data_IF_499456653399
#
_entry.id   IF_499456653399
#
_cell.length_a   1.000
_cell.length_b   1.000
_cell.length_c   1.000
_cell.angle_alpha   90.00
_cell.angle_beta   90.00
_cell.angle_gamma   90.00
#
_symmetry.space_group_name_H-M   'P 1'
#
loop_
_entity.id
_entity.type
_entity.pdbx_description
1 polymer ?
#
# COMPACT_ATOMS: atom_id res chain seq x y z
N UNK A 1 41.84 90.04 24.85
CA UNK A 1 40.65 88.99 23.69
C UNK A 1 41.83 87.80 22.88
N UNK A 2 41.66 86.56 23.08
CA UNK A 2 42.31 85.40 22.65
C UNK A 2 41.45 85.17 21.82
N UNK A 3 41.71 84.58 20.08
CA UNK A 3 41.14 83.96 19.44
C UNK A 3 41.10 82.39 19.45
N UNK A 4 40.30 81.52 19.95
CA UNK A 4 40.56 80.40 19.75
C UNK A 4 40.43 79.55 18.62
N UNK A 5 41.42 79.39 17.65
CA UNK A 5 41.01 78.45 16.45
C UNK A 5 40.52 76.65 16.68
N UNK A 6 39.18 76.54 16.21
CA UNK A 6 39.24 75.30 16.21
C UNK A 6 39.23 74.79 14.92
N UNK A 7 40.49 73.31 15.03
CA UNK A 7 40.61 72.49 13.78
C UNK A 7 39.56 71.41 13.71
N UNK A 8 38.51 71.18 12.74
CA UNK A 8 37.89 70.60 12.71
C UNK A 8 38.68 69.09 11.74
N UNK A 9 39.21 67.89 12.29
CA UNK A 9 39.64 66.75 11.87
C UNK A 9 38.37 65.82 11.08
N UNK A 10 38.32 65.51 9.68
CA UNK A 10 37.18 64.91 9.07
C UNK A 10 38.29 63.71 9.25
N UNK A 11 37.53 62.70 10.09
CA UNK A 11 37.68 60.87 9.96
C UNK A 11 37.02 60.45 8.51
N UNK A 12 38.02 59.68 7.55
CA UNK A 12 37.23 59.42 6.57
C UNK A 12 37.19 58.13 6.83
N UNK A 13 36.22 57.13 7.25
CA UNK A 13 35.63 55.85 7.03
C UNK A 13 35.62 55.53 5.72
N UNK A 14 36.57 54.75 5.29
CA UNK A 14 36.66 53.82 4.38
C UNK A 14 35.45 52.78 4.78
N UNK A 15 34.47 52.60 3.91
CA UNK A 15 33.34 51.33 4.16
C UNK A 15 33.98 49.91 3.09
N UNK A 16 35.04 49.31 3.39
CA UNK A 16 35.27 48.10 3.00
C UNK A 16 33.63 46.96 2.96
N UNK A 17 32.78 47.36 1.51
CA UNK A 17 32.25 46.36 0.84
C UNK A 17 32.55 44.90 0.71
N UNK A 18 33.01 44.19 1.74
CA UNK A 18 32.94 42.87 1.18
C UNK A 18 31.92 41.95 1.01
N UNK A 19 31.97 41.93 -0.48
CA UNK A 19 30.86 41.58 -1.16
C UNK A 19 31.29 39.90 -1.31
N UNK A 20 30.30 39.37 0.14
CA UNK A 20 30.38 37.49 -0.02
C UNK A 20 29.45 37.33 -1.04
N UNK A 21 30.34 36.67 -1.73
CA UNK A 21 29.46 35.47 -2.46
C UNK A 21 28.68 34.69 -2.14
N UNK A 22 27.34 34.88 -1.85
CA UNK A 22 26.25 34.14 -1.19
C UNK A 22 26.44 33.22 -2.27
N UNK A 23 27.08 32.07 -1.79
CA UNK A 23 26.23 30.93 -2.62
C UNK A 23 24.90 30.84 -2.58
N UNK A 24 23.84 30.81 -3.58
CA UNK A 24 22.64 30.27 -3.53
C UNK A 24 22.75 29.39 -3.34
N UNK A 25 21.66 28.61 -2.24
CA UNK A 25 21.74 26.85 -1.97
C UNK A 25 21.60 26.60 -3.33
N UNK A 26 22.10 25.20 -4.29
CA UNK A 26 22.16 24.78 -4.99
C UNK A 26 20.22 23.37 -4.73
N UNK A 27 19.35 23.96 -5.79
CA UNK A 27 18.12 23.70 -5.39
C UNK A 27 18.21 22.22 -5.47
N UNK A 28 18.48 21.33 -4.40
CA UNK A 28 18.04 20.00 -4.50
C UNK A 28 17.11 19.63 -5.51
N UNK A 29 17.26 18.41 -6.57
CA UNK A 29 16.77 17.75 -7.35
C UNK A 29 15.96 16.37 -6.40
N UNK A 30 14.99 16.43 -6.70
CA UNK A 30 14.39 15.06 -5.83
C UNK A 30 14.24 14.14 -7.16
N UNK A 31 14.29 12.86 -6.77
CA UNK A 31 13.87 11.70 -7.95
C UNK A 31 12.77 11.12 -6.93
N UNK A 32 11.92 10.18 -7.58
CA UNK A 32 10.69 9.21 -6.67
C UNK A 32 11.34 7.90 -7.35
N UNK A 33 11.53 6.76 -6.57
CA UNK A 33 11.70 5.24 -6.79
C UNK A 33 10.59 5.05 -6.73
N UNK A 34 9.48 4.59 -7.44
CA UNK A 34 8.78 3.65 -7.37
C UNK A 34 8.57 2.13 -7.01
N UNK A 35 8.00 1.65 -6.64
CA UNK A 35 8.16 0.28 -6.61
C UNK A 35 6.85 -0.75 -6.52
N UNK A 36 6.47 -1.42 -7.24
CA UNK A 36 5.02 -2.36 -7.35
C UNK A 36 5.58 -3.66 -7.14
N UNK A 37 4.60 -4.49 -6.56
CA UNK A 37 4.98 -5.78 -6.40
C UNK A 37 3.51 -6.72 -6.89
N UNK A 38 3.42 -7.55 -7.36
CA UNK A 38 2.50 -8.85 -7.83
C UNK A 38 3.41 -9.88 -8.37
N UNK A 39 2.37 -10.63 -9.54
CA UNK A 39 3.20 -11.59 -10.06
C UNK A 39 2.76 -11.14 -12.06
N UNK A 40 3.57 -12.03 -12.65
CA UNK A 40 3.69 -12.18 -13.87
C UNK A 40 3.43 -13.75 -14.50
N UNK A 41 2.54 -14.65 -14.76
CA UNK A 41 2.40 -15.67 -15.43
C UNK A 41 2.77 -16.64 -13.87
N UNK A 42 3.25 -17.08 -13.64
CA UNK A 42 4.01 -18.30 -12.42
C UNK A 42 4.91 -17.63 -11.25
N UNK A 43 5.17 -16.21 -11.60
CA UNK A 43 6.64 -15.56 -11.07
C UNK A 43 6.27 -14.33 -10.46
N UNK A 44 6.56 -14.22 -8.81
CA UNK A 44 6.48 -13.38 -7.70
C UNK A 44 7.27 -11.90 -8.30
N UNK A 45 6.38 -10.84 -8.78
CA UNK A 45 7.61 -9.63 -9.37
C UNK A 45 7.78 -8.17 -8.57
N UNK A 46 8.35 -8.09 -8.66
CA UNK A 46 9.12 -6.23 -8.29
C UNK A 46 9.64 -5.30 -9.78
N UNK A 47 8.39 -4.47 -9.19
CA UNK A 47 9.15 -3.69 -10.37
C UNK A 47 9.30 -2.40 -9.90
N UNK A 48 10.69 -2.26 -10.29
CA UNK A 48 11.14 -0.76 -10.27
C UNK A 48 11.11 0.05 -11.46
N UNK A 49 10.41 1.23 -10.80
CA UNK A 49 10.35 2.70 -11.64
C UNK A 49 9.59 1.48 -13.44
N UNK A 50 8.82 0.69 -12.97
CA UNK A 50 8.35 -0.08 -14.27
C UNK A 50 9.34 -1.16 -14.47
N UNK A 51 10.22 -1.22 -14.12
CA UNK A 51 11.40 -2.13 -14.74
C UNK A 51 11.16 -3.40 -14.03
N UNK A 52 10.92 -4.65 -14.41
CA UNK A 52 10.69 -5.78 -13.65
C UNK A 52 11.64 -6.34 -13.03
N UNK A 53 11.51 -7.55 -12.18
CA UNK A 53 12.28 -7.90 -11.35
C UNK A 53 12.06 -9.23 -11.08
N UNK A 54 12.31 -10.48 -10.94
CA UNK A 54 11.58 -12.15 -10.61
C UNK A 54 12.53 -11.61 -8.95
N UNK A 55 11.31 -12.03 -8.10
CA UNK A 55 11.51 -12.13 -6.86
C UNK A 55 12.46 -13.89 -6.49
N UNK A 56 11.73 -14.81 -7.11
CA UNK A 56 12.17 -16.13 -7.01
C UNK A 56 12.53 -16.85 -7.82
N UNK A 57 12.53 -17.78 -7.96
CA UNK A 57 12.92 -18.79 -9.67
C UNK A 57 12.07 -19.74 -9.07
N UNK A 58 12.48 -20.56 -8.08
CA UNK A 58 12.07 -21.78 -7.53
C UNK A 58 10.69 -22.41 -7.59
N UNK A 59 9.82 -21.46 -7.98
CA UNK A 59 8.32 -21.56 -7.03
C UNK A 59 7.41 -21.76 -8.77
N UNK A 60 6.39 -22.09 -8.63
CA UNK A 60 5.19 -22.28 -9.68
C UNK A 60 3.84 -21.81 -8.98
N UNK A 61 3.87 -20.46 -9.37
CA UNK A 61 2.45 -19.78 -9.02
C UNK A 61 2.57 -18.59 -7.63
N UNK A 62 3.98 -18.29 -7.78
CA UNK A 62 4.48 -17.95 -6.65
C UNK A 62 3.43 -16.40 -6.83
N UNK A 63 3.35 -15.54 -5.71
CA UNK A 63 2.64 -14.35 -5.98
C UNK A 63 3.33 -13.29 -4.72
N UNK A 64 3.80 -12.19 -5.36
CA UNK A 64 4.02 -10.93 -3.60
C UNK A 64 2.70 -9.85 -3.70
N UNK A 65 2.46 -9.85 -2.50
CA UNK A 65 1.40 -9.05 -1.96
C UNK A 65 1.56 -7.95 -1.51
N UNK A 66 2.47 -8.04 -1.35
CA UNK A 66 3.13 -6.10 -0.13
C UNK A 66 4.37 -5.44 -0.24
N UNK A 67 4.67 -4.73 -0.56
CA UNK A 67 5.62 -3.59 -1.06
C UNK A 67 5.87 -3.14 0.20
N UNK A 68 7.16 -3.02 0.99
CA UNK A 68 7.77 -1.68 1.89
C UNK A 68 8.77 -1.08 1.79
N UNK A 69 9.31 0.35 2.00
CA UNK A 69 10.71 0.24 1.31
C UNK A 69 11.29 1.67 2.30
N UNK A 70 11.18 1.51 3.54
CA UNK A 70 11.53 1.97 4.70
C UNK A 70 13.82 2.26 4.49
N UNK A 71 14.02 3.39 3.99
CA UNK A 71 14.99 3.55 3.42
C UNK A 71 15.98 3.48 2.68
N UNK A 72 16.46 2.38 2.37
CA UNK A 72 17.43 1.78 1.20
C UNK A 72 16.70 0.60 1.05
N UNK A 73 16.21 0.00 2.06
CA UNK A 73 15.90 -1.90 2.28
C UNK A 73 14.45 -1.70 1.81
N UNK A 74 14.29 -2.74 0.63
CA UNK A 74 13.53 -2.86 -0.02
C UNK A 74 12.94 -4.63 0.70
N UNK A 75 11.03 -4.46 1.38
CA UNK A 75 10.84 -5.55 1.58
C UNK A 75 9.48 -6.09 1.14
N UNK A 76 9.46 -7.06 0.85
CA UNK A 76 8.10 -7.69 -0.09
C UNK A 76 7.56 -8.95 0.46
N UNK A 77 6.79 -9.34 0.94
CA UNK A 77 5.84 -10.37 1.52
C UNK A 77 4.85 -11.23 0.63
N UNK A 78 4.58 -12.25 0.47
CA UNK A 78 3.74 -12.98 -0.26
C UNK A 78 3.81 -14.95 0.30
N UNK A 79 3.57 -15.20 -0.80
CA UNK A 79 3.25 -16.66 -1.09
C UNK A 79 4.14 -17.42 -2.01
N UNK A 80 4.38 -18.45 -1.81
CA UNK A 80 5.03 -19.60 -2.35
C UNK A 80 4.51 -20.88 -2.20
N UNK A 81 4.03 -21.36 -3.15
CA UNK A 81 2.61 -22.70 -4.09
C UNK A 81 3.99 -23.94 -3.84
N UNK A 82 4.05 -24.46 -3.12
CA UNK A 82 4.24 -25.52 -2.47
C UNK A 82 3.43 -26.98 -3.87
N UNK A 83 4.25 -27.79 -4.20
CA UNK A 83 3.57 -28.61 -5.33
C UNK A 83 4.35 -30.22 -5.42
N UNK A 84 3.51 -31.20 -4.08
CA UNK A 84 4.41 -32.25 -3.65
C UNK A 84 4.09 -33.25 -4.20
N UNK A 85 4.25 -33.19 -5.86
CA UNK A 85 3.87 -34.04 -6.68
C UNK A 85 2.58 -35.17 -6.51
N UNK A 86 1.35 -34.45 -6.35
CA UNK A 86 0.23 -35.26 -6.24
C UNK A 86 -0.16 -35.92 -7.29
N UNK A 87 -1.42 -36.23 -7.71
CA UNK A 87 -2.10 -36.77 -8.88
C UNK A 87 -2.55 -35.16 -9.70
N UNK A 88 -2.68 -33.88 -8.99
CA UNK A 88 -2.76 -32.87 -9.84
C UNK A 88 -1.77 -31.92 -9.91
N UNK A 89 -1.27 -32.02 -10.70
CA UNK A 89 0.06 -30.88 -10.73
C UNK A 89 -0.42 -29.47 -11.41
N UNK A 90 -1.73 -29.24 -11.08
CA UNK A 90 -1.71 -27.95 -11.58
C UNK A 90 -2.38 -27.05 -10.15
N UNK A 91 -2.92 -27.83 -9.22
CA UNK A 91 -3.53 -26.91 -7.93
C UNK A 91 -2.26 -27.39 -6.94
N UNK A 92 -1.75 -26.19 -5.88
CA UNK A 92 -0.88 -26.64 -5.02
C UNK A 92 -1.38 -26.92 -3.92
N UNK A 93 -0.42 -28.13 -3.36
CA UNK A 93 -0.32 -29.04 -2.38
C UNK A 93 -1.04 -28.11 -1.14
N UNK A 94 -0.03 -26.52 -0.90
CA UNK A 94 -0.23 -26.30 0.18
C UNK A 94 0.40 -24.67 -0.53
N UNK A 95 -0.14 -23.54 0.95
CA UNK A 95 0.69 -22.38 0.30
C UNK A 95 1.59 -22.09 1.70
N UNK A 96 3.22 -21.24 1.57
CA UNK A 96 3.68 -21.14 2.40
C UNK A 96 3.88 -19.58 2.16
N UNK A 97 3.55 -18.80 3.51
CA UNK A 97 4.08 -17.37 3.56
C UNK A 97 5.36 -17.23 3.39
N UNK A 98 5.48 -16.42 2.65
CA UNK A 98 7.52 -15.30 2.65
C UNK A 98 7.21 -13.98 2.60
N UNK A 99 8.45 -13.49 3.00
CA UNK A 99 8.94 -12.62 2.68
C UNK A 99 10.33 -12.30 2.19
N UNK A 100 10.78 -11.67 1.08
CA UNK A 100 12.17 -11.14 0.41
C UNK A 100 12.06 -10.07 1.09
N UNK A 101 13.70 -9.91 2.09
CA UNK A 101 14.55 -8.51 2.33
C UNK A 101 15.74 -8.41 0.94
N UNK A 102 15.79 -7.70 0.38
CA UNK A 102 16.56 -6.75 -0.89
C UNK A 102 16.49 -8.16 -1.84
N UNK A 103 15.42 -9.03 -1.92
CA UNK A 103 16.15 -10.42 -2.75
C UNK A 103 16.00 -11.37 -2.10
N UNK A 104 16.30 -11.53 -0.78
CA UNK A 104 16.45 -12.60 -0.06
C UNK A 104 15.15 -13.38 0.59
N UNK A 105 14.64 -14.38 0.23
CA UNK A 105 13.56 -15.02 0.71
C UNK A 105 13.84 -15.69 2.15
N UNK A 106 12.85 -15.65 3.13
CA UNK A 106 12.24 -15.86 4.26
C UNK A 106 11.11 -16.74 4.22
N UNK A 107 11.10 -17.88 4.90
CA UNK A 107 9.40 -18.52 4.93
C UNK A 107 8.99 -18.15 6.33
N UNK A 108 7.88 -18.16 6.71
CA UNK A 108 6.75 -17.98 8.06
C UNK A 108 6.81 -19.15 8.34
N UNK A 109 6.08 -19.76 9.91
CA UNK A 109 5.82 -20.79 10.44
C UNK A 109 4.86 -20.36 11.02
N UNK A 110 3.70 -21.62 10.95
CA UNK A 110 2.12 -21.75 11.80
C UNK A 110 2.44 -21.67 13.55
N UNK A 111 2.05 -21.57 14.02
CA UNK A 111 2.46 -21.70 15.79
C UNK A 111 3.04 -22.83 16.35
N UNK A 112 3.13 -23.69 15.59
CA UNK A 112 3.28 -25.56 15.57
C UNK A 112 5.05 -25.33 15.09
N UNK A 113 5.52 -24.21 14.38
CA UNK A 113 6.76 -24.14 13.89
C UNK A 113 6.70 -24.72 12.31
N UNK A 114 5.58 -25.53 11.87
CA UNK A 114 5.64 -25.90 10.36
C UNK A 114 5.12 -24.21 9.25
N UNK A 115 5.28 -25.27 8.59
CA UNK A 115 4.82 -24.04 7.01
C UNK A 115 4.12 -24.29 6.25
N UNK A 116 2.97 -24.52 6.46
CA UNK A 116 1.91 -25.17 6.21
C UNK A 116 0.59 -24.43 5.79
N UNK A 117 -0.42 -24.44 4.56
CA UNK A 117 -1.61 -23.22 3.99
C UNK A 117 -1.43 -21.84 5.04
N UNK A 118 -0.34 -21.10 5.03
CA UNK A 118 -0.28 -19.90 5.58
C UNK A 118 -0.14 -18.78 4.30
N UNK A 119 -1.12 -18.28 4.58
CA UNK A 119 -1.06 -17.14 3.49
C UNK A 119 -1.50 -15.42 4.30
N UNK A 120 -0.17 -14.85 3.62
CA UNK A 120 0.07 -13.49 3.31
C UNK A 120 -0.23 -12.29 2.78
N UNK A 121 -0.73 -11.52 3.49
CA UNK A 121 -1.45 -10.51 2.70
C UNK A 121 -0.77 -8.97 2.73
N UNK A 122 0.06 -8.44 4.10
CA UNK A 122 0.31 -7.22 4.13
C UNK A 122 1.50 -6.91 4.60
N UNK A 123 2.67 -6.37 4.79
CA UNK A 123 3.54 -6.09 5.52
C UNK A 123 3.42 -4.50 5.78
N UNK A 124 4.47 -4.45 7.29
CA UNK A 124 5.14 -3.06 7.70
C UNK A 124 6.33 -3.27 8.68
N UNK A 125 6.59 -2.38 8.32
CA UNK A 125 7.78 -2.29 8.89
C UNK A 125 8.17 -0.82 9.67
N UNK A 126 8.96 -1.12 11.12
CA UNK A 126 8.82 0.10 12.21
C UNK A 126 10.25 -0.23 12.68
N UNK A 127 11.57 0.81 12.52
CA UNK A 127 12.55 0.14 12.57
C UNK A 127 13.32 -1.25 12.19
N UNK A 128 13.36 -1.90 13.54
CA UNK A 128 14.03 -3.24 13.12
C UNK A 128 12.78 -4.30 13.24
N UNK A 129 11.65 -4.00 13.64
CA UNK A 129 10.86 -4.87 13.68
C UNK A 129 9.99 -4.96 11.79
N UNK A 130 9.82 -6.03 11.83
CA UNK A 130 8.99 -6.62 10.45
C UNK A 130 7.82 -6.74 10.74
N UNK A 131 6.40 -6.83 10.88
CA UNK A 131 5.22 -6.85 10.51
C UNK A 131 4.75 -7.46 9.32
N UNK A 132 3.79 -8.97 9.81
CA UNK A 132 3.43 -9.12 8.54
C UNK A 132 1.58 -9.82 8.91
N UNK A 133 0.72 -9.82 8.17
CA UNK A 133 -0.17 -10.48 8.62
C UNK A 133 -1.08 -11.08 7.11
N UNK A 134 -1.95 -12.32 8.06
CA UNK A 134 -2.16 -12.62 7.03
C UNK A 134 -3.22 -13.69 7.85
N UNK A 135 -3.45 -15.23 7.28
CA UNK A 135 -4.01 -16.33 8.13
C UNK A 135 -3.37 -17.86 8.02
N UNK A 136 -3.81 -18.43 8.94
CA UNK A 136 -3.30 -19.58 9.01
C UNK A 136 -4.71 -20.51 8.34
N UNK A 137 -4.78 -21.04 7.32
CA UNK A 137 -5.62 -22.19 7.25
C UNK A 137 -5.45 -23.43 7.08
N UNK A 138 -4.52 -23.90 8.38
CA UNK A 138 -4.67 -25.61 8.80
C UNK A 138 -5.32 -25.51 10.15
N UNK A 139 -5.65 -27.00 9.75
CA UNK A 139 -7.02 -27.32 10.77
C UNK A 139 -7.95 -26.62 10.86
N UNK A 140 -9.14 -26.34 10.63
CA UNK A 140 -10.31 -25.52 11.17
C UNK A 140 -10.77 -24.63 10.91
N UNK A 141 -11.43 -23.54 11.61
CA UNK A 141 -11.56 -22.46 10.43
C UNK A 141 -10.21 -21.84 10.28
N UNK A 142 -10.20 -20.71 9.18
CA UNK A 142 -9.13 -20.02 9.38
C UNK A 142 -8.56 -18.74 10.05
N UNK A 143 -7.38 -19.08 10.76
CA UNK A 143 -7.02 -17.85 12.12
C UNK A 143 -6.42 -16.60 11.43
N UNK A 144 -6.82 -15.36 11.75
CA UNK A 144 -6.46 -14.30 11.30
C UNK A 144 -5.19 -14.16 12.42
N UNK A 145 -3.86 -14.28 11.36
CA UNK A 145 -2.66 -13.77 11.82
C UNK A 145 -1.55 -12.89 11.93
N UNK A 146 -0.78 -12.35 12.94
CA UNK A 146 0.25 -11.33 12.72
C UNK A 146 1.70 -12.12 12.80
N UNK A 147 2.91 -12.12 12.05
CA UNK A 147 3.88 -12.41 12.99
C UNK A 147 4.79 -11.17 12.29
N UNK A 148 5.31 -11.20 14.47
CA UNK A 148 6.07 -10.08 14.24
C UNK A 148 7.70 -10.70 14.22
N UNK A 149 8.65 -10.57 13.40
CA UNK A 149 9.95 -10.84 13.05
C UNK A 149 9.66 -12.40 13.14
N UNK A 150 9.00 -12.67 12.66
CA UNK A 150 8.80 -14.10 12.38
C UNK A 150 8.32 -15.12 13.12
N UNK A 151 7.91 -14.48 14.38
CA UNK A 151 6.86 -14.80 15.31
C UNK A 151 5.56 -15.26 15.38
N UNK A 152 5.25 -16.16 15.03
CA UNK A 152 3.68 -16.21 14.82
C UNK A 152 2.77 -16.10 16.09
N UNK A 153 1.67 -15.07 16.16
CA UNK A 153 0.77 -14.30 16.70
C UNK A 153 -0.71 -14.51 16.64
N UNK A 154 -1.46 -15.35 17.47
CA UNK A 154 -2.91 -15.30 16.71
C UNK A 154 -3.56 -14.40 16.63
N UNK A 155 -4.32 -13.80 15.90
CA UNK A 155 -5.59 -12.28 16.04
C UNK A 155 -6.91 -12.77 16.79
N UNK A 156 -6.72 -13.99 16.16
CA UNK A 156 -8.41 -14.97 16.41
C UNK A 156 -8.19 -16.85 16.68
N UNK A 157 -9.23 -17.09 17.55
CA UNK A 157 -8.86 -18.14 18.18
C UNK A 157 -9.47 -19.61 17.54
N UNK A 158 -10.24 -19.11 16.52
CA UNK A 158 -9.81 -20.07 14.72
C UNK A 158 -11.68 -20.87 15.34
N UNK A 159 -12.61 -20.28 16.41
CA UNK A 159 -13.90 -20.19 16.54
C UNK A 159 -14.59 -19.99 15.12
N UNK A 160 -14.51 -19.18 14.97
CA UNK A 160 -15.02 -18.01 13.68
C UNK A 160 -14.12 -17.79 12.55
N UNK A 161 -14.55 -18.28 10.99
CA UNK A 161 -13.78 -17.75 10.35
C UNK A 161 -13.02 -16.07 10.19
N UNK A 162 -11.82 -16.33 10.52
CA UNK A 162 -11.21 -15.05 10.20
C UNK A 162 -9.99 -14.63 9.52
N UNK A 163 -9.69 -13.30 8.50
CA UNK A 163 -8.76 -13.20 8.59
C UNK A 163 -7.84 -11.44 8.34
N UNK A 164 -6.69 -11.73 8.40
CA UNK A 164 -6.12 -10.29 8.68
C UNK A 164 -5.43 -9.76 7.10
N UNK A 165 -5.90 -8.52 6.54
CA UNK A 165 -5.45 -8.12 5.38
C UNK A 165 -4.49 -7.40 5.28
N UNK A 166 -4.47 -6.11 6.27
CA UNK A 166 -3.34 -4.96 6.26
C UNK A 166 -2.98 -4.68 7.73
N UNK A 167 -1.71 -4.25 7.52
CA UNK A 167 -1.41 -4.04 9.14
C UNK A 167 -0.59 -2.51 9.03
N UNK A 168 -0.66 -1.60 9.64
CA UNK A 168 -0.06 -0.28 10.57
C UNK A 168 0.40 -0.41 11.52
N UNK A 169 2.13 0.12 11.61
CA UNK A 169 2.64 0.75 12.96
C UNK A 169 2.26 2.01 13.34
N UNK A 170 1.76 2.36 14.28
CA UNK A 170 1.63 3.75 14.72
C UNK A 170 2.38 4.23 16.27
N UNK A 171 3.81 5.24 16.52
CA UNK A 171 4.36 4.62 18.09
C UNK A 171 4.16 2.95 18.34
N UNK A 172 3.80 2.83 19.47
CA UNK A 172 3.76 1.76 19.93
C UNK A 172 2.74 0.56 19.95
N UNK A 173 1.62 1.21 18.48
CA UNK A 173 0.67 0.69 18.75
C UNK A 173 0.64 -0.05 17.26
N UNK A 174 -0.08 -1.07 17.02
CA UNK A 174 -0.03 -2.04 15.58
C UNK A 174 -1.46 -2.44 15.78
N UNK A 175 -1.89 -1.99 14.33
CA UNK A 175 -3.34 -1.92 14.14
C UNK A 175 -3.61 -3.12 12.55
N UNK A 176 -4.42 -4.09 12.54
CA UNK A 176 -5.13 -4.90 11.81
C UNK A 176 -6.18 -5.16 11.64
N UNK A 177 -6.24 -4.40 10.09
CA UNK A 177 -7.63 -4.59 9.23
C UNK A 177 -7.54 -5.88 8.50
N UNK A 178 -8.88 -6.38 8.71
CA UNK A 178 -9.53 -7.37 8.19
C UNK A 178 -10.67 -7.81 8.45
N UNK A 179 -11.25 -9.35 8.10
CA UNK A 179 -12.95 -9.57 8.43
C UNK A 179 -12.48 -10.31 9.98
N UNK A 180 -13.61 -10.60 10.81
CA UNK A 180 -13.88 -11.54 11.30
C UNK A 180 -15.56 -11.30 11.24
N UNK A 181 -16.33 -12.41 11.32
CA UNK A 181 -17.74 -12.27 10.49
C UNK A 181 -17.98 -11.10 10.03
N UNK A 182 -17.64 -10.35 9.42
CA UNK A 182 -17.82 -8.75 8.81
C UNK A 182 -16.43 -8.03 9.52
N UNK A 183 -16.32 -6.55 9.16
CA UNK A 183 -15.29 -6.04 8.76
C UNK A 183 -14.87 -5.68 9.66
N UNK A 184 -13.33 -6.09 10.40
CA UNK A 184 -12.99 -5.65 11.66
C UNK A 184 -11.67 -5.05 11.55
N UNK A 185 -11.32 -4.68 13.13
CA UNK A 185 -10.10 -3.76 13.27
C UNK A 185 -9.72 -4.60 14.44
N UNK A 186 -8.52 -4.63 14.39
CA UNK A 186 -7.43 -5.48 15.65
C UNK A 186 -6.59 -4.26 16.32
N UNK A 187 -6.69 -3.68 17.28
CA UNK A 187 -5.48 -2.96 17.66
C UNK A 187 -4.76 -3.45 19.02
N UNK A 188 -3.74 -3.63 18.58
CA UNK A 188 -2.75 -4.70 19.92
C UNK A 188 -3.40 -5.69 20.27
N UNK A 189 -4.06 -6.52 19.19
CA UNK A 189 -4.88 -7.97 19.02
C UNK A 189 -6.17 -7.78 19.64
N UNK A 190 -6.29 -6.73 20.49
CA UNK A 190 -7.92 -5.91 20.41
C UNK A 190 -8.46 -6.01 19.70
N UNK A 191 -9.32 -6.83 19.35
CA UNK A 191 -10.70 -6.75 18.65
C UNK A 191 -12.05 -5.79 18.24
N UNK A 192 -11.89 -4.83 17.54
CA UNK A 192 -13.30 -4.13 17.32
C UNK A 192 -13.90 -4.80 16.06
N UNK A 193 -15.34 -4.95 16.26
CA UNK A 193 -15.91 -5.03 14.79
C UNK A 193 -17.08 -3.78 14.39
N UNK A 194 -16.71 -3.86 12.93
CA UNK A 194 -17.15 -2.76 12.38
C UNK A 194 -18.78 -2.62 11.11
N UNK A 195 -18.72 -4.35 10.97
CA UNK A 195 -19.98 -4.52 10.69
C UNK A 195 -20.33 -5.84 11.33
N UNK A 196 -21.19 -6.07 11.58
CA UNK A 196 -22.04 -7.80 11.46
C UNK A 196 -21.91 -8.29 10.13
N UNK A 197 -21.52 -9.51 10.52
CA UNK A 197 -21.42 -10.19 9.23
C UNK A 197 -21.45 -9.83 7.36
N UNK A 198 -21.68 -8.76 7.53
CA UNK A 198 -21.74 -8.00 5.89
C UNK A 198 -20.61 -7.28 5.92
N UNK A 199 -19.49 -7.32 5.03
CA UNK A 199 -18.33 -6.37 4.76
C UNK A 199 -17.05 -7.13 5.34
N UNK A 200 -16.63 -5.91 4.75
CA UNK A 200 -14.77 -6.45 5.19
C UNK A 200 -13.99 -5.27 5.30
N UNK A 201 -12.67 -5.25 5.93
CA UNK A 201 -11.85 -4.31 5.90
C UNK A 201 -10.76 -4.80 5.38
N UNK A 202 -9.84 -3.87 4.44
CA UNK A 202 -8.74 -4.57 3.59
C UNK A 202 -7.79 -3.20 3.84
N UNK A 203 -7.43 -2.70 4.57
CA UNK A 203 -7.10 -1.45 4.34
C UNK A 203 -6.93 -0.39 5.59
N UNK A 204 -5.49 -0.22 6.48
CA UNK A 204 -5.47 0.28 7.53
C UNK A 204 -4.48 0.89 7.22
N UNK A 205 -4.59 2.90 7.97
CA UNK A 205 -4.31 3.75 8.02
C UNK A 205 -3.87 4.53 8.92
N UNK A 206 -2.93 5.17 9.83
CA UNK A 206 -2.82 5.91 10.86
C UNK A 206 -2.27 7.48 10.51
N UNK A 207 -2.69 8.13 10.75
CA UNK A 207 -2.43 9.85 10.63
C UNK A 207 -2.57 10.61 11.82
N UNK A 208 -1.59 10.95 13.23
CA UNK A 208 -2.01 11.32 13.98
C UNK A 208 -2.07 10.35 15.02
N UNK A 209 -3.67 11.01 15.77
CA UNK A 209 -4.72 10.28 16.45
C UNK A 209 -5.70 9.40 15.90
N UNK A 210 -5.74 9.69 14.34
CA UNK A 210 -6.87 9.58 13.68
C UNK A 210 -6.61 7.78 12.84
N UNK A 211 -7.56 7.04 12.83
CA UNK A 211 -7.46 5.59 12.16
C UNK A 211 -8.40 5.36 11.13
N UNK A 212 -7.87 5.34 9.90
CA UNK A 212 -8.79 5.03 9.25
C UNK A 212 -8.59 3.63 8.31
N UNK A 213 -9.43 3.22 7.95
CA UNK A 213 -9.93 1.55 7.61
C UNK A 213 -10.70 1.50 6.49
N UNK A 214 -10.40 1.26 5.30
CA UNK A 214 -11.02 1.46 3.96
C UNK A 214 -11.72 -0.42 4.05
N UNK A 215 -12.97 -0.32 2.95
CA UNK A 215 -13.26 -1.42 2.60
C UNK A 215 -14.49 -1.57 2.31
N UNK A 216 -15.32 -2.41 2.32
CA UNK A 216 -17.28 -2.70 2.09
C UNK A 216 -18.19 -2.75 3.01
N UNK A 217 -19.19 -2.48 2.97
CA UNK A 217 -20.34 -2.55 3.67
C UNK A 217 -21.41 -2.42 2.66
N UNK A 218 -22.36 -3.87 2.62
CA UNK A 218 -23.48 -4.03 2.44
C UNK A 218 -23.31 -3.67 0.75
N UNK A 219 -22.19 -3.95 -0.15
CA UNK A 219 -22.20 -3.66 -1.56
C UNK A 219 -21.91 -1.64 -1.67
N UNK A 220 -21.78 -1.04 -0.57
CA UNK A 220 -20.81 -0.15 -0.72
C UNK A 220 -19.19 0.00 -0.12
N UNK A 221 -18.26 0.29 -1.37
CA UNK A 221 -17.18 1.15 -0.71
C UNK A 221 -17.37 2.13 0.86
N UNK A 222 -16.77 1.51 1.14
CA UNK A 222 -17.02 2.18 2.86
C UNK A 222 -15.59 2.88 3.15
N UNK A 223 -15.69 3.89 3.91
CA UNK A 223 -14.40 4.17 4.86
C UNK A 223 -14.66 4.33 6.12
N UNK A 224 -13.99 3.98 7.03
CA UNK A 224 -14.28 4.32 8.79
C UNK A 224 -13.38 5.19 9.38
N UNK A 225 -13.48 6.11 9.93
CA UNK A 225 -12.31 6.72 10.65
C UNK A 225 -13.06 6.69 12.35
N UNK A 226 -12.11 6.15 12.57
CA UNK A 226 -11.86 5.99 14.04
C UNK A 226 -13.55 5.15 13.96
N UNK A 227 -13.67 4.35 13.44
CA UNK A 227 -15.17 3.22 13.88
C UNK A 227 -16.51 3.90 12.85
N UNK A 228 -16.26 4.99 12.69
CA UNK A 228 -17.39 5.96 12.09
C UNK A 228 -17.19 5.59 10.93
N UNK A 229 -18.41 5.32 9.78
CA UNK A 229 -18.77 4.78 8.96
C UNK A 229 -19.22 5.72 7.75
N UNK A 230 -18.13 6.22 6.80
CA UNK A 230 -18.12 6.61 5.47
C UNK A 230 -18.67 6.36 4.25
N UNK A 231 -20.10 6.12 3.77
CA UNK A 231 -20.31 5.54 2.20
C UNK A 231 -19.29 6.56 1.45
N UNK A 232 -18.48 5.98 0.24
CA UNK A 232 -17.79 6.45 -0.85
C UNK A 232 -18.79 6.14 -2.36
N UNK A 233 -19.64 5.44 -1.75
CA UNK A 233 -20.76 4.39 -3.05
C UNK A 233 -22.51 4.92 -2.26
N UNK A 234 -23.20 4.89 -2.78
CA UNK A 234 -24.72 5.12 -2.45
C UNK A 234 -24.91 3.68 -2.73
N UNK A 235 -24.50 2.62 -2.62
CA UNK A 235 -24.48 0.95 -2.53
C UNK A 235 -25.96 0.74 -3.80
N UNK A 236 -26.06 1.18 -4.92
CA UNK A 236 -27.10 0.76 -5.94
C UNK A 236 -26.62 0.07 -6.64
N UNK A 237 -24.97 -0.21 -6.84
CA UNK A 237 -23.99 -1.14 -7.09
C UNK A 237 -22.77 -1.92 -6.34
N UNK A 238 -22.38 -3.01 -6.50
CA UNK A 238 -21.62 -3.72 -6.18
C UNK A 238 -20.04 -2.81 -5.96
N UNK A 239 -19.46 -2.02 -4.89
CA UNK A 239 -18.02 -1.28 -4.92
C UNK A 239 -17.28 -1.57 -3.96
N UNK A 240 -16.12 -1.46 -3.88
CA UNK A 240 -15.10 -2.08 -2.25
C UNK A 240 -14.09 -0.78 -2.71
N UNK A 241 -13.90 -0.22 -1.19
CA UNK A 241 -12.44 0.47 -1.46
C UNK A 241 -11.27 -0.48 -0.71
N UNK A 242 -10.37 -0.45 -1.32
CA UNK A 242 -9.10 -1.56 -1.42
C UNK A 242 -8.00 -0.97 -0.59
N UNK A 243 -7.36 0.29 -0.85
CA UNK A 243 -6.86 0.48 -0.07
C UNK A 243 -6.95 2.44 0.30
N UNK A 244 -6.39 2.46 1.85
CA UNK A 244 -6.50 4.26 2.08
C UNK A 244 -5.19 4.76 1.96
N UNK A 245 -4.92 6.03 2.25
CA UNK A 245 -3.38 7.31 2.42
C UNK A 245 -4.37 8.00 2.89
N UNK A 246 -3.30 8.54 3.86
CA UNK A 246 -3.67 10.05 4.24
C UNK A 246 -2.57 10.58 4.40
N UNK A 247 -2.17 11.85 3.22
CA UNK A 247 -1.49 13.02 3.56
C UNK A 247 -1.50 14.53 3.62
N UNK A 248 -1.55 14.69 4.53
CA UNK A 248 -1.40 16.19 5.42
C UNK A 248 -3.15 15.90 5.91
N UNK A 249 -3.85 16.70 5.59
CA UNK A 249 -4.90 16.47 5.81
C UNK A 249 -6.35 15.92 4.72
N UNK A 250 -5.65 15.57 3.70
CA UNK A 250 -6.08 14.58 2.54
C UNK A 250 -6.31 13.24 2.39
N UNK A 251 -7.43 12.60 2.16
CA UNK A 251 -7.46 11.53 2.32
C UNK A 251 -7.86 10.65 0.51
N UNK A 252 -7.21 10.09 0.53
CA UNK A 252 -7.42 9.04 -0.49
C UNK A 252 -7.56 7.99 -0.35
N UNK A 253 -8.70 7.05 -1.53
CA UNK A 253 -9.13 5.95 -1.37
C UNK A 253 -9.20 5.07 -2.34
N UNK A 254 -8.72 4.14 -2.84
CA UNK A 254 -8.59 3.35 -4.30
C UNK A 254 -9.59 2.37 -3.52
N UNK A 255 -9.97 1.48 -4.91
CA UNK A 255 -10.76 0.41 -4.65
C UNK A 255 -11.36 0.25 -6.14
N UNK A 256 -12.84 -0.47 -6.28
CA UNK A 256 -13.32 -0.92 -7.40
C UNK A 256 -15.31 -0.52 -7.46
N UNK A 257 -15.45 -0.19 -8.68
CA UNK A 257 -17.17 0.00 -8.16
C UNK A 257 -17.25 -0.95 -9.71
N UNK A 258 -18.75 -1.50 -9.62
CA UNK A 258 -19.48 -2.09 -10.82
C UNK A 258 -20.34 -0.72 -11.47
N UNK A 259 -19.70 -0.72 -12.77
CA UNK A 259 -20.49 0.11 -13.68
C UNK A 259 -20.91 -0.43 -15.01
N UNK A 260 -22.59 -0.60 -14.93
CA UNK A 260 -23.33 -1.56 -15.80
C UNK A 260 -22.47 -3.17 -15.90
N UNK A 261 -21.97 -3.54 -16.76
CA UNK A 261 -21.74 -4.72 -17.28
C UNK A 261 -19.74 -5.39 -16.66
N UNK A 262 -19.53 -3.88 -16.68
CA UNK A 262 -17.95 -3.92 -15.89
C UNK A 262 -17.31 -3.15 -15.00
N UNK A 263 -16.29 -3.57 -14.42
CA UNK A 263 -15.94 -3.42 -13.01
C UNK A 263 -15.04 -1.86 -13.44
N UNK A 264 -14.89 -0.91 -12.37
CA UNK A 264 -14.28 0.32 -12.93
C UNK A 264 -12.95 0.49 -11.95
N UNK A 265 -11.67 0.70 -12.05
CA UNK A 265 -10.88 1.25 -10.93
C UNK A 265 -11.14 2.58 -10.39
N UNK A 266 -11.26 2.81 -9.51
CA UNK A 266 -11.54 3.81 -8.99
C UNK A 266 -10.42 4.86 -7.53
N UNK A 267 -10.93 6.20 -7.85
CA UNK A 267 -10.34 6.98 -6.60
C UNK A 267 -11.21 8.07 -6.03
N UNK A 268 -11.50 7.67 -4.94
CA UNK A 268 -12.29 8.53 -4.09
C UNK A 268 -11.39 9.87 -3.20
N UNK A 269 -11.50 10.78 -3.28
CA UNK A 269 -10.49 11.76 -2.53
C UNK A 269 -11.20 12.64 -1.66
N UNK A 270 -10.99 13.38 -0.96
CA UNK A 270 -11.32 13.65 0.45
C UNK A 270 -10.60 15.33 0.76
N UNK A 271 -10.30 16.47 0.15
CA UNK A 271 -9.45 17.64 0.54
C UNK A 271 -10.05 18.11 1.95
N UNK A 272 -8.97 18.29 2.94
CA UNK A 272 -9.49 18.54 4.15
C UNK A 272 -10.25 17.85 4.73
N UNK A 273 -10.61 17.98 6.60
CA UNK A 273 -11.67 17.53 7.35
C UNK A 273 -12.28 17.95 6.71
N UNK A 274 -12.82 19.09 6.43
CA UNK A 274 -14.76 19.63 5.90
C UNK A 274 -14.99 19.23 4.67
N UNK A 275 -13.95 18.64 3.97
CA UNK A 275 -14.16 18.76 1.77
C UNK A 275 -15.23 17.65 1.61
N UNK A 276 -15.91 17.29 0.75
CA UNK A 276 -16.43 16.97 0.50
C UNK A 276 -15.84 15.51 -0.28
N UNK A 277 -16.50 14.06 -0.55
CA UNK A 277 -16.11 13.16 -1.23
C UNK A 277 -15.63 13.91 -2.91
N UNK A 278 -15.05 13.90 -3.40
CA UNK A 278 -14.90 13.46 -4.92
C UNK A 278 -14.62 11.94 -5.54
N UNK A 279 -15.03 11.80 -6.87
CA UNK A 279 -14.50 10.65 -7.35
C UNK A 279 -14.44 10.54 -8.65
N UNK A 280 -13.43 9.60 -9.23
CA UNK A 280 -12.72 9.66 -10.22
C UNK A 280 -12.39 7.88 -10.47
N UNK A 281 -13.20 8.39 -12.21
CA UNK A 281 -12.67 6.79 -12.66
C UNK A 281 -11.27 6.82 -13.38
N UNK A 282 -10.77 5.71 -12.97
CA UNK A 282 -9.30 5.37 -13.66
C UNK A 282 -9.12 4.71 -14.67
N UNK A 283 -10.14 3.93 -15.56
CA UNK A 283 -9.96 3.62 -16.70
C UNK A 283 -11.76 3.74 -16.96
N UNK A 284 -11.74 3.85 -18.65
CA UNK A 284 -12.84 4.24 -19.20
C UNK A 284 -13.84 3.00 -19.04
N UNK A 285 -13.98 2.08 -18.33
CA UNK A 285 -15.01 0.81 -17.81
C UNK A 285 -15.01 0.20 -19.29
N UNK A 286 -14.64 0.30 -20.34
CA UNK A 286 -14.62 -0.66 -21.52
C UNK A 286 -14.39 -1.92 -21.04
N UNK A 287 -13.14 -2.39 -20.64
CA UNK A 287 -12.82 -3.43 -19.74
C UNK A 287 -12.73 -3.54 -17.77
N UNK A 288 -12.89 -4.87 -17.61
CA UNK A 288 -12.43 -5.14 -16.01
C UNK A 288 -11.29 -4.45 -15.72
N UNK A 289 -11.39 -3.73 -14.41
CA UNK A 289 -10.56 -3.06 -13.84
C UNK A 289 -10.52 -2.69 -12.40
N UNK A 290 -9.12 -3.04 -11.65
CA UNK A 290 -9.47 -2.92 -10.16
C UNK A 290 -7.90 -2.20 -9.91
N UNK A 291 -8.34 -1.20 -8.82
CA UNK A 291 -6.93 -0.51 -8.04
C UNK A 291 -7.07 -1.33 -6.67
N UNK A 292 -5.86 -1.55 -6.32
CA UNK A 292 -5.45 -2.16 -5.66
C UNK A 292 -4.94 -1.66 -4.52
N UNK A 293 -3.93 -0.97 -4.13
CA UNK A 293 -3.14 -0.05 -3.55
C UNK A 293 -2.76 1.18 -3.94
N UNK A 294 -2.81 2.28 -3.04
CA UNK A 294 -2.56 3.57 -3.30
C UNK A 294 -1.22 4.26 -2.55
N UNK A 295 -0.52 4.85 -3.10
CA UNK A 295 0.67 5.77 -2.48
C UNK A 295 0.92 7.01 -2.25
N UNK A 296 1.24 8.27 -1.62
CA UNK A 296 1.21 9.62 -2.20
C UNK A 296 2.14 10.09 -1.16
N UNK A 297 2.98 10.12 -2.01
CA UNK A 297 4.48 11.42 -1.63
C UNK A 297 4.37 12.52 -2.40
N UNK A 298 4.88 13.93 -1.44
CA UNK A 298 4.70 15.02 -2.31
C UNK A 298 4.12 15.58 -3.00
N UNK A 299 2.48 15.02 -2.54
CA UNK A 299 1.47 15.39 -3.86
C UNK A 299 2.05 14.53 -5.27
N UNK A 300 2.80 13.40 -5.54
CA UNK A 300 2.43 12.83 -6.20
C UNK A 300 2.04 11.65 -5.68
N UNK A 301 1.13 11.15 -6.57
CA UNK A 301 -0.13 10.13 -6.47
C UNK A 301 0.46 9.14 -7.43
N UNK A 302 0.47 7.59 -6.92
CA UNK A 302 0.84 6.73 -7.85
C UNK A 302 -0.18 5.13 -7.07
N UNK A 303 -0.82 4.32 -8.00
CA UNK A 303 -2.28 3.26 -7.82
C UNK A 303 -1.71 2.12 -8.33
N UNK A 304 -1.40 1.03 -7.42
CA UNK A 304 -1.27 -0.23 -8.55
C UNK A 304 -1.91 -0.33 -8.77
N UNK A 305 -2.27 -1.97 -9.53
CA UNK A 305 -3.62 -2.86 -10.11
C UNK A 305 -3.84 -3.15 -10.96
N UNK A 306 -4.85 -3.45 -11.70
CA UNK A 306 -4.91 -3.98 -12.96
C UNK A 306 -6.22 -3.90 -13.58
N UNK A 307 -5.98 -4.24 -14.97
CA UNK A 307 -6.94 -4.41 -16.12
C UNK A 307 -6.94 -5.39 -16.93
N UNK A 308 -7.99 -5.49 -16.98
CA UNK A 308 -8.52 -6.90 -18.57
C UNK A 308 -7.91 -5.93 -19.89
N UNK A 309 -7.01 -7.20 -20.40
CA UNK A 309 -6.52 -7.09 -21.83
C UNK A 309 -7.35 -7.21 -22.62
N UNK A 310 -7.50 -6.27 -23.65
CA UNK A 310 -8.49 -6.06 -24.44
C UNK A 310 -8.55 -7.20 -25.58
N UNK A 311 -9.76 -7.77 -25.69
CA UNK A 311 -10.19 -8.79 -26.85
C UNK A 311 -9.46 -10.49 -26.01
N UNK A 312 -9.28 -10.60 -24.76
CA UNK A 312 -8.60 -11.58 -24.04
C UNK A 312 -8.71 -11.48 -22.83
N UNK A 313 -8.81 -12.98 -21.86
CA UNK A 313 -9.50 -12.98 -20.51
C UNK A 313 -7.91 -13.05 -19.44
N UNK A 314 -6.83 -12.36 -20.22
CA UNK A 314 -5.71 -12.28 -19.50
C UNK A 314 -6.00 -10.75 -18.95
N UNK A 315 -5.14 -10.63 -17.63
CA UNK A 315 -4.90 -9.58 -16.74
C UNK A 315 -3.88 -8.90 -17.07
N UNK A 316 -3.89 -7.48 -17.47
CA UNK A 316 -2.78 -6.72 -17.05
C UNK A 316 -2.07 -6.41 -16.14
N UNK A 317 -1.26 -6.10 -15.28
CA UNK A 317 -0.81 -5.28 -14.17
C UNK A 317 -0.66 -3.82 -14.20
N UNK A 318 -0.78 -2.98 -13.89
CA UNK A 318 -0.98 -1.44 -13.98
C UNK A 318 -0.19 -0.58 -13.11
N UNK A 319 0.12 0.21 -13.43
CA UNK A 319 0.73 1.51 -12.32
C UNK A 319 -0.24 2.92 -13.23
N UNK A 320 -0.77 3.53 -11.96
CA UNK A 320 -1.64 5.03 -12.71
C UNK A 320 -1.17 5.99 -11.75
N UNK A 321 -0.38 7.45 -12.28
CA UNK A 321 0.34 7.92 -12.20
C UNK A 321 -0.46 9.61 -12.05
N UNK A 322 0.27 10.32 -11.27
CA UNK A 322 -0.54 11.58 -11.20
C UNK A 322 0.61 12.51 -10.44
N UNK A 323 0.93 13.43 -11.31
CA UNK A 323 2.52 14.30 -10.51
C UNK A 323 1.21 15.71 -10.13
N UNK A 324 2.37 16.30 -9.25
CA UNK A 324 1.27 17.24 -8.00
C UNK A 324 0.85 18.80 -9.23
N UNK A 325 1.79 19.15 -10.10
CA UNK A 325 1.39 19.86 -11.02
C UNK A 325 0.58 19.58 -12.49
N UNK A 326 0.20 18.78 -12.25
CA UNK A 326 -0.87 18.04 -13.56
C UNK A 326 -1.72 17.81 -13.30
N UNK A 327 -3.05 18.00 -14.17
CA UNK A 327 -4.42 17.57 -14.35
C UNK A 327 -4.27 16.26 -15.23
N UNK A 328 -3.50 15.35 -15.84
CA UNK A 328 -3.41 14.08 -16.62
C UNK A 328 -2.77 13.35 -15.68
N UNK A 329 -3.69 12.13 -15.59
CA UNK A 329 -2.96 10.71 -15.15
C UNK A 329 -2.54 9.99 -16.13
N UNK A 330 -1.29 9.70 -16.04
CA UNK A 330 -0.57 8.43 -17.06
C UNK A 330 -0.78 7.28 -16.10
N UNK A 331 -1.14 5.93 -17.55
CA UNK A 331 -1.63 4.48 -17.46
C UNK A 331 -0.59 3.95 -17.94
N UNK A 332 0.54 3.61 -16.87
CA UNK A 332 1.86 2.79 -17.60
C UNK A 332 1.23 0.97 -17.01
N UNK A 333 1.15 0.10 -18.24
CA UNK A 333 1.39 -1.22 -18.11
C UNK A 333 2.61 -1.89 -17.60
N UNK A 334 2.67 -2.32 -16.75
CA UNK A 334 3.91 -2.89 -16.10
C UNK A 334 4.31 -4.12 -17.19
N UNK A 335 3.16 -5.08 -17.67
CA UNK A 335 3.56 -6.15 -18.56
C UNK A 335 3.13 -5.97 -19.40
N UNK A 336 3.44 -6.97 -20.41
CA UNK A 336 3.41 -6.89 -21.86
C UNK A 336 1.58 -7.17 -22.33
N UNK A 337 0.98 -8.35 -21.28
CA UNK A 337 -0.35 -9.32 -21.34
C UNK A 337 -0.04 -10.08 -21.88
N UNK A 338 0.70 -11.11 -22.08
CA UNK A 338 1.59 -12.08 -22.76
C UNK A 338 0.52 -13.38 -21.94
N UNK A 339 0.75 -13.04 -20.39
CA UNK A 339 0.61 -13.96 -19.20
C UNK A 339 -0.41 -13.22 -18.61
N UNK A 340 -1.22 -13.67 -17.50
CA UNK A 340 -1.62 -13.15 -16.37
C UNK A 340 -0.85 -12.20 -15.56
N UNK A 341 -1.44 -11.19 -15.48
CA UNK A 341 -0.47 -10.38 -14.43
C UNK A 341 -1.37 -9.06 -13.37
N UNK A 342 -0.77 -8.86 -12.52
CA UNK A 342 -1.48 -8.68 -11.31
C UNK A 342 -0.15 -7.63 -10.74
N UNK A 343 -0.79 -6.24 -10.39
CA UNK A 343 -0.26 -5.46 -9.75
C UNK A 343 -1.13 -5.70 -8.25
N UNK A 344 -0.46 -5.67 -6.75
CA UNK A 344 -1.11 -5.61 -5.67
C UNK A 344 -0.98 -4.34 -4.84
N UNK A 345 0.51 -3.95 -4.90
CA UNK A 345 0.87 -2.90 -3.44
C UNK A 345 1.90 -1.85 -4.43
N UNK A 346 1.90 -1.00 -4.03
CA UNK A 346 2.79 -0.13 -3.98
C UNK A 346 2.88 0.97 -3.01
N UNK A 347 4.74 1.02 -3.63
CA UNK A 347 5.28 1.96 -2.45
C UNK A 347 6.28 3.02 -2.90
N UNK A 348 6.62 4.34 -2.72
CA UNK A 348 7.62 5.15 -3.49
C UNK A 348 8.50 6.19 -2.06
N UNK A 349 9.75 6.23 -2.38
CA UNK A 349 10.64 6.47 -2.11
C UNK A 349 11.20 8.29 -2.46
N UNK A 350 11.33 8.80 -2.11
CA UNK A 350 11.93 10.37 -2.36
C UNK A 350 13.17 10.08 -2.32
N UNK A 351 14.25 10.52 -3.23
CA UNK A 351 15.88 10.37 -3.17
C UNK A 351 15.99 11.32 -4.08
N UNK A 352 17.24 12.10 -3.15
CA UNK A 352 18.46 13.37 -3.81
C UNK A 352 19.13 12.70 -4.83
N UNK A 353 19.02 13.59 -5.92
CA UNK A 353 19.70 12.88 -6.84
C UNK A 353 21.22 13.67 -7.26
#
# INVERSE_FOLDING_TARGET
>A
MRKSILVSFAVLFAAVVTVGCQRTPKNKEYVYDVYAVGYEGEMPMLWKNGEPTVLSHDGKDDIAMAVFVPGNDVYAAGLECVYDGGQDQNNPSRYVGVFWKNGVISRFTDLAGKTNDLEVNDLFVSGSDVYVVGQDKFEGQPKAMLWKNGIAEPLSDGSEFARAYSVFGSGNDVYVAGYHNGAALWKNKTLSKYTNDVGCAYSVFVSGNDVYVAGWDSQSATLWKNGVAEKLTDGSNPASARSVFVSGNDIYVVGSARRGSKVVAMLWTKRGESGSWESKNLTDGSRDAYANSIYVIDNHIYIAGVEEKENSPLDIAMLWTKAPDSDTWEAKKLTNGEDMAKAYSVYAVKREK
#
